data_IF_901189808773
#
_entry.id   IF_901189808773
#
_cell.length_a   1.000
_cell.length_b   1.000
_cell.length_c   1.000
_cell.angle_alpha   90.00
_cell.angle_beta   90.00
_cell.angle_gamma   90.00
#
_symmetry.space_group_name_H-M   'P 1'
#
loop_
_entity.id
_entity.type
_entity.pdbx_description
1 polymer ?
#
# COMPACT_ATOMS: atom_id res chain seq x y z
N UNK A 1 2.58 22.71 -8.61
CA UNK A 1 1.73 21.77 -9.72
C UNK A 1 1.42 21.34 -9.66
N UNK A 2 0.32 20.08 -9.35
CA UNK A 2 -0.10 18.63 -8.63
C UNK A 2 -0.42 18.59 -10.32
N UNK A 3 0.21 17.32 -10.72
CA UNK A 3 -0.09 16.69 -11.98
C UNK A 3 -1.34 15.35 -11.67
N UNK A 4 -2.61 15.61 -12.10
CA UNK A 4 -3.38 14.75 -12.18
C UNK A 4 -3.88 13.99 -13.43
N UNK A 5 -3.93 12.86 -12.70
CA UNK A 5 -4.19 11.51 -14.35
C UNK A 5 -5.83 11.24 -13.49
N UNK A 6 -7.18 11.11 -14.09
CA UNK A 6 -7.77 10.27 -13.28
C UNK A 6 -8.66 9.31 -14.48
N UNK A 7 -8.95 8.52 -14.04
CA UNK A 7 -10.09 7.02 -15.10
C UNK A 7 -11.18 7.32 -14.65
N UNK A 8 -12.22 7.96 -14.99
CA UNK A 8 -13.56 7.79 -15.19
C UNK A 8 -14.02 6.72 -16.02
N UNK A 9 -15.11 7.13 -16.18
CA UNK A 9 -16.61 6.50 -16.74
C UNK A 9 -16.70 5.62 -17.72
N UNK A 10 -15.90 4.46 -17.15
CA UNK A 10 -15.69 3.06 -17.46
C UNK A 10 -14.09 3.20 -18.20
N UNK A 11 -13.48 4.65 -18.13
CA UNK A 11 -12.20 3.99 -18.65
C UNK A 11 -11.25 3.27 -17.49
N UNK A 12 -10.11 2.51 -18.33
CA UNK A 12 -9.06 1.37 -17.92
C UNK A 12 -8.06 1.80 -17.91
N UNK A 13 -7.24 2.12 -16.88
CA UNK A 13 -5.59 2.06 -16.87
C UNK A 13 -4.36 1.02 -16.71
N UNK A 14 -5.48 0.19 -17.51
CA UNK A 14 -4.82 -1.29 -17.52
C UNK A 14 -4.15 -1.49 -19.08
N UNK A 15 -2.42 -1.79 -18.97
CA UNK A 15 -1.42 -1.98 -19.55
C UNK A 15 -0.42 -0.80 -19.31
N UNK A 16 -1.15 0.41 -18.67
CA UNK A 16 -0.55 1.57 -18.74
C UNK A 16 1.21 1.84 -17.66
N UNK A 17 1.62 2.52 -18.09
CA UNK A 17 3.07 2.69 -17.03
C UNK A 17 3.01 4.31 -16.95
N UNK A 18 2.52 3.99 -15.40
CA UNK A 18 2.40 5.85 -14.76
C UNK A 18 4.20 5.66 -13.80
N UNK A 19 4.46 6.76 -13.84
CA UNK A 19 5.59 7.58 -13.17
C UNK A 19 4.80 9.02 -12.87
N UNK A 20 4.29 8.55 -11.07
CA UNK A 20 4.03 9.77 -10.32
C UNK A 20 5.48 10.63 -9.53
N UNK A 21 5.75 11.40 -9.94
CA UNK A 21 6.84 12.41 -8.97
C UNK A 21 6.10 13.83 -8.76
N UNK A 22 6.70 14.26 -8.16
CA UNK A 22 6.52 15.77 -7.56
C UNK A 22 5.31 16.10 -6.99
N UNK A 23 4.48 15.73 -6.20
CA UNK A 23 3.16 15.73 -6.16
C UNK A 23 2.14 15.27 -7.39
N UNK A 24 2.52 14.32 -7.61
CA UNK A 24 1.78 13.52 -8.94
C UNK A 24 0.78 12.82 -8.20
N UNK A 25 -0.92 12.96 -8.98
CA UNK A 25 -1.59 11.99 -8.20
C UNK A 25 -2.60 11.26 -9.34
N UNK A 26 -2.89 10.06 -9.23
CA UNK A 26 -3.22 9.17 -10.45
C UNK A 26 -4.76 8.57 -9.63
N UNK A 27 -5.89 8.65 -9.98
CA UNK A 27 -7.25 8.29 -9.75
C UNK A 27 -7.94 7.48 -10.26
N UNK A 28 -8.30 6.03 -9.90
CA UNK A 28 -9.41 5.52 -10.66
C UNK A 28 -10.44 5.18 -9.38
N UNK A 29 -11.69 6.21 -10.27
CA UNK A 29 -12.95 5.84 -9.39
C UNK A 29 -13.74 4.77 -10.28
N UNK A 30 -15.14 4.40 -9.14
CA UNK A 30 -16.00 4.27 -10.27
C UNK A 30 -15.42 2.53 -10.18
N UNK A 31 -15.63 2.15 -11.48
CA UNK A 31 -15.18 0.53 -12.26
C UNK A 31 -14.02 0.63 -12.77
N UNK A 32 -13.54 1.75 -12.50
CA UNK A 32 -12.17 1.74 -13.41
C UNK A 32 -10.76 0.99 -12.62
N UNK A 33 -10.51 0.14 -14.06
CA UNK A 33 -9.22 -0.90 -13.36
C UNK A 33 -8.09 -0.63 -13.58
N UNK A 34 -6.87 -1.47 -12.83
CA UNK A 34 -5.39 -0.32 -13.64
C UNK A 34 -4.90 -2.35 -13.87
N UNK A 35 -5.81 -3.33 -14.27
CA UNK A 35 -5.33 -4.72 -14.82
C UNK A 35 -4.11 -4.72 -15.31
N UNK A 36 -2.83 -5.51 -15.14
CA UNK A 36 -1.53 -4.93 -15.79
C UNK A 36 -1.14 -3.55 -15.35
N UNK A 37 -1.25 -3.07 -15.26
CA UNK A 37 -0.38 -1.83 -15.28
C UNK A 37 0.53 -1.46 -14.48
N UNK A 38 1.87 -0.78 -14.82
CA UNK A 38 2.95 -0.81 -13.77
C UNK A 38 2.87 0.93 -13.57
N UNK A 39 2.73 1.05 -11.83
CA UNK A 39 2.44 2.57 -11.36
C UNK A 39 3.47 2.47 -10.47
N UNK A 40 4.38 3.94 -10.57
CA UNK A 40 5.71 3.83 -9.74
C UNK A 40 4.87 5.49 -8.79
N UNK A 41 4.93 5.19 -7.74
CA UNK A 41 4.84 6.66 -6.80
C UNK A 41 6.13 6.92 -6.13
N UNK A 42 6.98 7.91 -7.04
CA UNK A 42 7.90 8.51 -5.77
C UNK A 42 8.08 9.76 -5.62
N UNK A 43 8.30 9.89 -3.99
CA UNK A 43 8.42 11.13 -3.04
C UNK A 43 6.95 12.04 -3.25
N UNK A 44 7.46 13.37 -3.01
CA UNK A 44 6.03 14.28 -3.15
C UNK A 44 7.20 15.61 -3.15
N UNK A 45 6.21 16.65 -2.62
CA UNK A 45 7.32 17.94 -2.55
C UNK A 45 6.95 18.11 -0.71
N UNK A 46 7.28 19.13 -0.54
CA UNK A 46 7.08 19.72 0.90
C UNK A 46 5.93 19.35 1.55
N UNK A 47 4.30 19.52 0.35
CA UNK A 47 3.07 19.22 1.38
C UNK A 47 2.62 18.65 1.14
N UNK A 48 2.73 17.45 -0.09
CA UNK A 48 1.96 16.45 -0.72
C UNK A 48 2.81 15.70 -1.60
N UNK A 49 2.33 14.20 -1.31
CA UNK A 49 2.97 13.40 -1.57
C UNK A 49 2.67 12.55 -3.12
N UNK A 50 3.27 11.73 -4.02
CA UNK A 50 2.74 11.42 -4.93
C UNK A 50 1.87 10.33 -5.15
N UNK A 51 0.91 10.09 -4.99
CA UNK A 51 -0.48 9.62 -4.86
C UNK A 51 -1.00 8.34 -5.83
N UNK A 52 -1.31 7.08 -6.02
CA UNK A 52 -2.16 6.31 -6.84
C UNK A 52 -3.49 6.17 -6.03
N UNK A 53 -5.09 6.53 -6.18
CA UNK A 53 -5.58 5.97 -5.06
C UNK A 53 -7.02 4.95 -6.39
N UNK A 54 -7.39 4.38 -6.04
CA UNK A 54 -8.13 3.20 -5.78
C UNK A 54 -9.58 3.58 -5.06
N UNK A 55 -10.78 4.25 -5.61
CA UNK A 55 -12.12 4.48 -5.21
C UNK A 55 -13.28 4.05 -5.75
N UNK A 56 -14.00 3.50 -4.70
CA UNK A 56 -15.40 2.86 -5.41
C UNK A 56 -15.18 1.52 -5.48
N UNK A 57 -15.94 0.93 -6.56
CA UNK A 57 -15.78 -0.67 -6.87
C UNK A 57 -14.37 -1.00 -8.10
N UNK A 58 -13.48 0.08 -7.79
CA UNK A 58 -11.98 0.19 -8.80
C UNK A 58 -11.18 -1.14 -8.64
N UNK A 59 -10.61 -1.32 -9.54
CA UNK A 59 -9.73 -2.66 -8.99
C UNK A 59 -8.23 -2.26 -9.26
N UNK A 60 -7.37 -2.89 -8.35
CA UNK A 60 -5.67 -3.05 -9.38
C UNK A 60 -5.37 -3.78 -10.28
N UNK A 61 -6.69 -5.01 -10.38
CA UNK A 61 -6.36 -6.56 -10.85
C UNK A 61 -4.89 -7.06 -10.59
N UNK A 62 -4.27 -7.66 -11.41
CA UNK A 62 -2.95 -7.70 -12.11
C UNK A 62 -1.76 -6.66 -11.96
N UNK A 63 -2.35 -5.58 -11.42
CA UNK A 63 -0.95 -3.96 -11.56
C UNK A 63 0.42 -4.52 -10.91
N UNK A 64 1.10 -4.14 -11.35
CA UNK A 64 2.21 -4.03 -10.18
C UNK A 64 2.31 -2.39 -9.69
N UNK A 65 2.54 -1.99 -8.40
CA UNK A 65 2.71 -0.86 -8.25
C UNK A 65 4.02 -0.69 -6.63
N UNK A 66 5.04 0.16 -7.34
CA UNK A 66 5.80 0.48 -6.28
C UNK A 66 5.41 2.12 -5.68
N UNK A 67 5.85 2.29 -4.62
CA UNK A 67 5.93 3.36 -3.89
C UNK A 67 7.90 3.52 -3.27
N UNK A 68 8.30 4.93 -3.47
CA UNK A 68 9.11 5.40 -2.93
C UNK A 68 9.39 5.99 -2.23
N UNK A 69 10.34 5.80 -1.22
CA UNK A 69 10.28 6.93 -0.14
C UNK A 69 11.25 8.23 -0.33
N UNK A 70 11.12 9.26 0.70
CA UNK A 70 11.83 10.67 0.30
C UNK A 70 13.37 10.38 -0.20
N UNK A 71 13.76 11.02 -1.12
CA UNK A 71 15.41 11.26 -1.62
C UNK A 71 16.09 12.46 -0.63
N UNK A 72 15.33 13.37 -0.58
CA UNK A 72 15.87 14.77 0.03
C UNK A 72 15.02 15.15 1.46
N UNK A 73 15.51 15.78 2.14
CA UNK A 73 15.05 15.81 3.46
C UNK A 73 13.80 17.38 2.75
N UNK A 74 12.55 16.81 3.73
CA UNK A 74 11.43 17.49 3.31
C UNK A 74 10.61 17.08 2.18
N UNK A 75 11.28 16.03 1.53
CA UNK A 75 10.21 15.41 0.68
C UNK A 75 9.14 14.49 1.23
N UNK A 76 8.29 14.27 0.95
CA UNK A 76 7.39 12.91 1.47
C UNK A 76 7.13 12.04 0.55
N UNK A 77 7.10 10.99 1.25
CA UNK A 77 7.06 9.88 0.27
C UNK A 77 6.06 9.42 -0.60
N UNK A 78 5.99 8.39 -1.43
CA UNK A 78 5.03 7.83 -2.48
C UNK A 78 3.88 7.22 -1.35
N UNK A 79 2.56 7.36 -1.83
CA UNK A 79 0.85 6.85 -1.33
C UNK A 79 0.93 6.03 -2.50
N UNK A 80 -0.23 4.68 -1.80
CA UNK A 80 -1.39 4.18 -2.45
C UNK A 80 -2.28 3.83 -1.78
N UNK A 81 -2.97 4.51 -1.78
CA UNK A 81 -4.60 4.45 -1.47
C UNK A 81 -5.61 3.67 -2.26
N UNK A 82 -6.41 2.51 -1.07
CA UNK A 82 -7.63 2.18 -1.58
C UNK A 82 -9.23 2.22 -0.76
N UNK A 83 -9.39 3.04 -1.30
CA UNK A 83 -11.15 3.62 -0.65
C UNK A 83 -12.16 2.61 -0.85
N UNK A 84 -12.97 3.24 0.17
CA UNK A 84 -14.67 2.90 0.32
C UNK A 84 -14.93 1.40 0.08
N UNK A 85 -15.10 0.80 -1.47
CA UNK A 85 -15.10 -0.76 -1.85
C UNK A 85 -14.20 -1.10 -2.57
N UNK A 86 -12.92 -0.38 -2.73
CA UNK A 86 -12.11 -0.99 -3.57
C UNK A 86 -11.27 -2.39 -3.18
N UNK A 87 -10.52 -2.73 -4.68
CA UNK A 87 -9.78 -3.91 -4.38
C UNK A 87 -8.74 -4.20 -4.97
N UNK A 88 -7.34 -4.62 -4.09
CA UNK A 88 -6.17 -5.02 -4.73
C UNK A 88 -5.63 -6.38 -5.43
N UNK A 89 -7.29 -6.82 -5.48
CA UNK A 89 -7.20 -8.06 -6.30
C UNK A 89 -5.90 -8.95 -6.24
N UNK A 90 -5.23 -9.03 -7.57
CA UNK A 90 -3.86 -9.92 -7.45
C UNK A 90 -2.90 -9.35 -7.75
N UNK A 91 -2.92 -7.91 -7.39
CA UNK A 91 -1.63 -6.97 -7.30
C UNK A 91 -0.49 -7.28 -6.54
N UNK A 92 0.69 -6.80 -7.17
CA UNK A 92 2.23 -6.71 -6.47
C UNK A 92 2.01 -5.37 -5.79
N UNK A 93 2.35 -5.64 -4.52
CA UNK A 93 3.05 -3.95 -4.10
C UNK A 93 5.16 -4.36 -3.60
N UNK A 94 5.53 -3.41 -3.97
CA UNK A 94 6.26 -3.33 -3.81
C UNK A 94 6.85 -1.82 -2.75
N UNK A 95 6.53 -1.71 -0.81
CA UNK A 95 6.23 -0.60 -0.18
C UNK A 95 7.62 -0.25 0.30
N UNK A 96 8.24 0.84 -0.33
CA UNK A 96 9.79 1.69 -0.24
C UNK A 96 9.61 2.09 1.72
N UNK A 97 10.75 2.17 2.37
CA UNK A 97 11.23 2.86 3.25
C UNK A 97 11.84 4.41 2.79
N UNK A 98 12.06 5.11 3.45
CA UNK A 98 13.22 6.39 3.60
C UNK A 98 14.48 5.68 2.92
N UNK A 99 14.47 6.90 2.12
CA UNK A 99 16.26 6.51 1.50
C UNK A 99 17.41 7.23 2.39
N UNK A 100 16.98 7.38 3.37
CA UNK A 100 18.09 8.27 4.56
C UNK A 100 17.95 8.77 5.51
N UNK A 101 19.08 8.99 6.47
CA UNK A 101 18.09 9.35 7.93
C UNK A 101 16.94 10.61 7.65
N UNK A 102 16.38 10.29 8.82
CA UNK A 102 15.19 11.19 8.83
C UNK A 102 13.92 11.91 7.49
N UNK A 103 14.01 10.76 6.37
CA UNK A 103 13.58 10.82 5.31
C UNK A 103 12.15 9.92 5.17
N UNK A 104 11.25 10.63 4.87
CA UNK A 104 9.88 9.90 4.79
C UNK A 104 9.54 8.50 3.94
N UNK A 105 9.24 7.59 4.76
CA UNK A 105 9.08 6.20 4.55
C UNK A 105 7.80 6.41 3.88
N UNK A 106 7.07 5.67 3.14
CA UNK A 106 5.85 5.48 1.95
C UNK A 106 4.89 4.11 2.86
N UNK A 107 3.79 4.87 2.33
CA UNK A 107 2.38 3.99 2.86
C UNK A 107 1.62 3.01 1.51
N UNK A 108 1.20 2.08 1.84
CA UNK A 108 0.07 1.40 1.18
C UNK A 108 -1.14 1.30 2.18
N UNK A 109 -2.46 1.91 1.66
CA UNK A 109 -3.42 1.98 2.63
C UNK A 109 -4.73 1.99 2.00
N UNK A 110 -5.52 0.60 3.38
CA UNK A 110 -6.80 -0.31 3.09
C UNK A 110 -7.60 0.45 3.70
N UNK A 111 -8.60 1.91 3.36
CA UNK A 111 -9.39 2.56 4.06
C UNK A 111 -10.87 1.91 4.07
N UNK A 112 -11.88 2.30 4.71
CA UNK A 112 -13.73 1.67 5.00
C UNK A 112 -13.35 0.16 4.71
N UNK A 113 -14.42 -0.14 3.54
CA UNK A 113 -14.68 -1.82 3.42
C UNK A 113 -13.90 -1.98 2.33
N UNK A 114 -12.80 -1.74 1.94
CA UNK A 114 -11.83 -2.58 0.92
C UNK A 114 -11.53 -3.50 1.18
N UNK A 115 -10.88 -4.80 0.22
CA UNK A 115 -9.79 -5.59 0.62
C UNK A 115 -8.55 -5.62 -0.17
N UNK A 116 -7.87 -5.72 0.58
CA UNK A 116 -6.55 -6.61 -0.10
C UNK A 116 -6.48 -8.29 -1.07
N UNK A 117 -7.60 -8.51 -0.45
CA UNK A 117 -8.06 -9.73 -1.73
C UNK A 117 -6.68 -11.27 -1.63
N UNK A 118 -6.00 -11.22 -2.98
CA UNK A 118 -5.00 -11.93 -2.94
C UNK A 118 -4.05 -11.68 -3.33
N UNK A 119 -3.65 -10.16 -3.05
CA UNK A 119 -2.21 -9.19 -3.76
C UNK A 119 -1.64 -9.97 -2.91
N UNK A 120 -0.03 -9.30 -3.48
CA UNK A 120 1.52 -9.60 -3.06
C UNK A 120 2.16 -8.84 -2.25
N UNK A 121 2.64 -8.71 -1.05
CA UNK A 121 2.79 -7.59 -0.37
C UNK A 121 4.50 -7.46 -0.17
N UNK A 122 5.25 -6.78 -0.24
CA UNK A 122 5.95 -6.14 0.14
C UNK A 122 7.09 -5.26 0.67
N UNK A 123 7.06 -5.35 1.85
CA UNK A 123 7.88 -3.85 2.39
C UNK A 123 8.50 -3.68 3.26
N UNK A 124 9.65 -2.64 2.70
CA UNK A 124 11.11 -2.57 2.97
C UNK A 124 11.03 -1.29 4.12
N UNK A 125 11.98 -2.11 4.77
CA UNK A 125 12.65 -1.18 6.58
C UNK A 125 13.26 0.19 5.41
N UNK A 126 13.36 1.14 6.00
CA UNK A 126 14.44 2.09 5.78
C UNK A 126 15.65 2.08 6.15
N UNK A 127 16.48 2.93 5.25
CA UNK A 127 18.06 3.22 5.21
C UNK A 127 18.54 4.43 6.12
N UNK A 128 19.63 4.02 6.97
CA UNK A 128 20.00 5.55 7.75
C UNK A 128 19.49 5.57 9.11
N UNK A 129 18.53 4.77 9.11
CA UNK A 129 17.80 5.14 10.59
C UNK A 129 16.14 5.58 10.58
N UNK A 130 16.28 5.90 9.53
CA UNK A 130 14.22 6.47 8.29
C UNK A 130 13.70 5.29 8.97
N UNK A 131 12.33 5.85 8.74
CA UNK A 131 11.21 5.30 9.31
C UNK A 131 10.77 3.89 8.19
N UNK A 132 10.27 2.78 8.04
CA UNK A 132 10.00 1.53 7.04
C UNK A 132 8.96 1.66 6.44
N UNK A 133 8.90 1.29 5.37
CA UNK A 133 7.64 1.46 4.66
C UNK A 133 6.16 1.09 5.62
N UNK A 134 5.03 1.43 5.37
CA UNK A 134 4.22 0.58 6.09
C UNK A 134 2.80 -0.05 5.19
N UNK A 135 2.33 -1.09 6.19
CA UNK A 135 0.64 -1.39 5.31
C UNK A 135 -0.30 -0.96 6.20
N UNK A 136 -0.96 0.15 6.22
CA UNK A 136 -2.49 0.27 7.12
C UNK A 136 -3.71 -0.29 6.57
N UNK A 137 -4.56 -1.24 7.47
CA UNK A 137 -5.79 -1.64 7.35
C UNK A 137 -6.49 -1.13 8.31
N UNK A 138 -7.39 -0.02 8.07
CA UNK A 138 -8.10 0.76 8.53
C UNK A 138 -10.09 0.38 8.53
N UNK A 139 -10.76 0.82 9.35
CA UNK A 139 -12.24 0.88 9.70
C UNK A 139 -12.53 -0.57 9.18
N UNK A 140 -13.24 -1.37 8.34
CA UNK A 140 -13.62 -2.60 8.07
C UNK A 140 -13.08 -2.94 6.57
N UNK A 141 -12.00 -2.57 6.49
CA UNK A 141 -11.31 -3.23 5.91
C UNK A 141 -10.59 -4.58 5.72
N UNK A 142 -10.18 -5.14 4.83
CA UNK A 142 -10.09 -6.91 4.59
C UNK A 142 -8.60 -7.15 4.34
N UNK A 143 -7.97 -7.91 4.82
CA UNK A 143 -6.56 -8.59 4.11
C UNK A 143 -7.02 -9.64 2.96
N UNK A 144 -7.93 -10.33 3.58
CA UNK A 144 -8.33 -11.57 2.40
C UNK A 144 -7.48 -12.70 2.47
N UNK A 145 -6.94 -13.55 1.65
CA UNK A 145 -5.82 -14.22 1.47
C UNK A 145 -4.48 -13.62 1.18
N UNK A 146 -3.99 -12.11 1.07
CA UNK A 146 -3.21 -11.67 0.93
C UNK A 146 -1.62 -12.74 1.42
N UNK A 147 -0.83 -12.26 0.74
CA UNK A 147 0.52 -12.20 0.95
C UNK A 147 1.41 -11.41 1.33
N UNK A 148 1.79 -10.58 2.58
CA UNK A 148 2.88 -9.94 3.16
C UNK A 148 4.18 -10.41 3.50
N UNK A 149 4.86 -9.41 3.25
CA UNK A 149 6.54 -9.98 3.32
C UNK A 149 7.31 -8.50 3.89
N UNK A 150 7.69 -8.19 5.28
CA UNK A 150 7.72 -7.31 6.08
C UNK A 150 9.86 -7.45 5.87
N UNK A 151 10.61 -6.58 6.04
CA UNK A 151 11.75 -6.39 6.09
C UNK A 151 12.39 -5.41 7.05
N UNK A 152 13.51 -5.13 7.84
CA UNK A 152 14.07 -4.03 8.79
C UNK A 152 12.77 -3.76 9.52
N UNK A 153 12.80 -2.83 9.90
CA UNK A 153 11.67 -1.73 10.33
C UNK A 153 10.63 -1.76 9.84
N UNK A 154 10.19 -2.22 8.59
CA UNK A 154 8.53 -2.12 8.10
C UNK A 154 7.63 -2.64 8.52
N UNK A 155 6.30 -2.05 8.52
CA UNK A 155 5.30 -1.95 9.44
C UNK A 155 4.07 -2.89 9.25
N UNK A 156 3.32 -3.83 9.82
CA UNK A 156 1.63 -3.44 9.32
C UNK A 156 1.14 -3.09 10.56
N UNK A 157 0.24 -1.97 10.27
CA UNK A 157 -0.39 -1.47 11.47
C UNK A 157 -2.35 -1.83 11.06
N UNK A 158 -2.65 -2.38 11.96
CA UNK A 158 -4.11 -2.56 12.50
C UNK A 158 -4.59 -1.76 13.42
N UNK A 159 -3.99 -0.96 14.13
CA UNK A 159 -4.41 -0.47 15.19
C UNK A 159 -5.53 0.38 15.26
N UNK A 160 -5.54 0.94 13.91
CA UNK A 160 -7.30 1.78 13.92
C UNK A 160 -8.42 0.84 12.97
N UNK A 161 -8.17 -0.47 12.66
CA UNK A 161 -9.21 -1.64 12.74
C UNK A 161 -10.14 -1.63 13.57
N UNK A 162 -11.52 -1.79 12.91
CA UNK A 162 -12.95 -1.90 13.87
C UNK A 162 -13.27 -3.40 14.21
N UNK A 163 -13.51 -3.83 14.71
CA UNK A 163 -13.82 -5.50 15.04
C UNK A 163 -14.64 -6.47 13.92
N UNK A 164 -14.06 -7.32 13.55
CA UNK A 164 -13.51 -8.30 14.46
C UNK A 164 -12.02 -8.29 14.76
N UNK A 165 -11.17 -7.39 13.61
CA UNK A 165 -9.70 -7.58 13.16
C UNK A 165 -9.65 -8.08 11.78
N UNK A 166 -8.38 -8.17 11.43
CA UNK A 166 -7.81 -8.12 9.90
C UNK A 166 -7.42 -9.71 9.74
N UNK A 167 -8.22 -10.50 9.05
CA UNK A 167 -7.51 -11.99 8.41
C UNK A 167 -6.53 -11.63 7.17
N UNK A 168 -5.59 -11.98 7.29
CA UNK A 168 -4.44 -12.42 5.76
C UNK A 168 -4.13 -13.53 5.63
N UNK A 169 -3.59 -14.31 4.60
CA UNK A 169 -3.38 -14.87 4.05
C UNK A 169 -1.99 -15.49 4.66
N UNK A 170 -1.28 -14.74 4.56
CA UNK A 170 0.89 -15.17 5.13
C UNK A 170 1.33 -13.91 5.85
N UNK A 171 2.14 -13.93 6.22
CA UNK A 171 3.07 -12.91 6.87
C UNK A 171 4.57 -13.91 7.30
N UNK A 172 5.61 -12.98 6.46
CA UNK A 172 6.91 -13.38 6.39
C UNK A 172 7.82 -12.30 7.19
N UNK A 173 9.20 -12.71 7.15
CA UNK A 173 10.27 -11.73 7.14
C UNK A 173 10.55 -11.16 8.76
N UNK A 174 10.77 -9.75 8.75
CA UNK A 174 10.96 -8.97 10.21
C UNK A 174 10.38 -7.68 9.65
N UNK A 175 9.99 -7.03 11.35
CA UNK A 175 9.58 -5.54 10.99
C UNK A 175 8.50 -5.35 12.55
N UNK A 176 7.42 -4.73 12.06
CA UNK A 176 6.50 -4.02 13.63
C UNK A 176 5.03 -4.80 12.72
N UNK A 177 4.23 -5.29 13.90
CA UNK A 177 2.76 -5.26 13.91
C UNK A 177 2.08 -4.80 14.97
N UNK A 178 1.86 -3.31 14.89
CA UNK A 178 0.53 -2.86 15.15
C UNK A 178 -0.35 -3.31 15.34
N UNK A 179 -1.02 -4.03 16.62
CA UNK A 179 -2.28 -4.62 16.71
C UNK A 179 -3.35 -3.55 17.03
N UNK A 180 -2.65 -2.55 18.29
CA UNK A 180 -3.94 -1.69 18.60
C UNK A 180 -4.72 -2.90 20.26
N UNK A 181 -6.18 -2.84 20.05
CA UNK A 181 -7.26 -3.26 20.43
C UNK A 181 -7.53 -4.53 19.22
N UNK A 182 -6.60 -5.30 18.46
CA UNK A 182 -7.52 -5.65 17.03
C UNK A 182 -7.07 -7.24 17.18
N UNK A 183 -7.29 -7.72 16.16
CA UNK A 183 -6.79 -9.37 16.40
C UNK A 183 -6.18 -9.34 14.93
N UNK A 184 -4.97 -9.95 14.44
CA UNK A 184 -4.62 -10.41 13.40
C UNK A 184 -4.84 -11.83 13.79
N UNK A 185 -5.38 -12.20 12.29
CA UNK A 185 -5.68 -13.99 11.88
C UNK A 185 -4.77 -14.10 10.79
N UNK A 186 -4.20 -14.94 10.76
CA UNK A 186 -3.38 -15.74 9.55
C UNK A 186 -3.15 -16.66 9.13
N UNK A 187 -3.16 -17.48 7.97
CA UNK A 187 -3.43 -18.72 7.77
C UNK A 187 -4.53 -18.91 6.46
N UNK A 188 -5.42 -17.96 5.67
CA UNK A 188 -6.30 -17.90 4.47
C UNK A 188 -5.82 -18.10 3.89
N UNK A 189 -4.64 -18.27 3.36
CA UNK A 189 -4.06 -18.94 2.21
C UNK A 189 -3.22 -20.41 1.91
N UNK A 190 -3.03 -21.13 3.07
CA UNK A 190 -2.73 -22.22 3.19
C UNK A 190 -1.05 -22.55 3.32
N UNK A 191 -0.49 -20.68 3.49
CA UNK A 191 1.00 -20.62 3.27
C UNK A 191 1.53 -20.59 4.39
N UNK A 192 3.26 -21.48 4.66
CA UNK A 192 4.22 -21.25 5.75
C UNK A 192 3.69 -19.69 6.20
N UNK A 193 4.20 -19.26 7.27
CA UNK A 193 4.28 -17.86 7.85
C UNK A 193 5.40 -18.11 9.32
N UNK A 194 6.66 -17.49 8.59
CA UNK A 194 7.81 -17.31 9.65
C UNK A 194 7.85 -15.91 9.63
N UNK A 195 7.78 -15.35 10.66
CA UNK A 195 7.62 -13.96 10.65
C UNK A 195 8.68 -14.13 12.30
N UNK A 196 9.69 -13.24 12.16
CA UNK A 196 10.06 -12.55 13.35
C UNK A 196 10.38 -11.24 13.58
N UNK A 197 9.48 -10.69 13.90
CA UNK A 197 8.98 -9.11 14.65
C UNK A 197 8.31 -8.94 16.24
N UNK A 198 7.74 -7.71 16.29
CA UNK A 198 7.83 -7.28 17.35
C UNK A 198 5.85 -6.92 17.12
#
# INVERSE_FOLDING_TARGET
MIAVIEFLDSSTGGNATLNLSTAAFALFEGSNNAEHMIGTCIGGNEEVDSEIEFEGFSSAGEGTFTTVGGSTSGEQGGFILFDNTATADNATFVIGGGLGAGLAATTLAFIDTTTAAAANITTNGGVGGSDGGAISFEDKSKGGTCSITLSGNAELDISTHRAPGVTIGSLTGEGSVLLGANTLTIGSNNQSTTFSGV
#
